data_IF_454338233917
#
_entry.id   IF_454338233917
#
_cell.length_a   1.000
_cell.length_b   1.000
_cell.length_c   1.000
_cell.angle_alpha   90.00
_cell.angle_beta   90.00
_cell.angle_gamma   90.00
#
_symmetry.space_group_name_H-M   'P 1'
#
loop_
_entity.id
_entity.type
_entity.pdbx_description
1 polymer ?
#
# COMPACT_ATOMS: atom_id res chain seq x y z
N UNK A 1 -25.48 23.20 11.71
CA UNK A 1 -25.61 21.61 11.05
C UNK A 1 -24.19 20.99 11.00
N UNK A 2 -24.24 20.06 11.57
CA UNK A 2 -23.09 19.24 11.59
C UNK A 2 -22.77 18.45 10.27
N UNK A 3 -21.24 18.73 9.31
CA UNK A 3 -21.12 17.92 8.15
C UNK A 3 -20.92 17.20 8.02
N UNK A 4 -21.33 15.76 7.53
CA UNK A 4 -21.18 14.14 7.70
C UNK A 4 -19.82 13.90 7.83
N UNK A 5 -18.48 14.97 6.79
CA UNK A 5 -16.96 14.92 7.15
C UNK A 5 -16.56 15.46 8.02
N UNK A 6 -17.02 16.01 9.37
CA UNK A 6 -16.63 16.59 10.57
C UNK A 6 -15.66 15.63 11.50
N UNK A 7 -16.33 14.69 11.48
CA UNK A 7 -15.14 13.79 12.08
C UNK A 7 -13.81 12.95 11.52
N UNK A 8 -13.88 12.81 9.89
CA UNK A 8 -12.72 12.55 9.25
C UNK A 8 -11.80 13.83 9.69
N UNK A 9 -12.29 15.13 8.95
CA UNK A 9 -11.47 16.54 8.93
C UNK A 9 -10.97 16.64 10.46
N UNK A 10 -11.78 16.15 11.66
CA UNK A 10 -11.05 16.48 12.78
C UNK A 10 -9.85 15.37 13.26
N UNK A 11 -10.01 14.02 12.82
CA UNK A 11 -9.06 13.31 12.43
C UNK A 11 -7.64 13.54 11.82
N UNK A 12 -7.95 14.22 10.37
CA UNK A 12 -6.71 14.69 9.79
C UNK A 12 -6.00 15.80 10.52
N UNK A 13 -6.52 16.58 11.72
CA UNK A 13 -6.44 17.82 12.36
C UNK A 13 -5.80 17.26 13.28
N UNK A 14 -5.94 15.88 13.97
CA UNK A 14 -5.11 15.10 15.28
C UNK A 14 -3.94 15.10 14.56
N UNK A 15 -4.16 14.59 13.67
CA UNK A 15 -2.72 13.90 12.74
C UNK A 15 -2.15 14.39 12.46
N UNK A 16 -2.45 15.47 11.26
CA UNK A 16 -1.48 16.64 10.53
C UNK A 16 -1.49 17.58 10.56
N UNK A 17 -2.39 18.22 11.48
CA UNK A 17 -2.88 19.76 12.05
C UNK A 17 -1.59 20.20 12.32
N UNK A 18 -0.21 19.82 13.43
CA UNK A 18 0.74 20.52 13.74
C UNK A 18 2.05 20.71 12.38
N UNK A 19 1.91 19.39 11.35
CA UNK A 19 2.76 19.15 10.53
C UNK A 19 2.93 19.67 8.66
N UNK A 20 1.14 19.55 8.71
CA UNK A 20 0.00 20.18 7.51
C UNK A 20 0.84 21.66 6.97
N UNK A 21 2.29 21.66 6.86
CA UNK A 21 2.71 22.96 5.48
C UNK A 21 3.01 22.18 4.36
N UNK A 22 1.81 22.51 3.99
CA UNK A 22 1.63 22.32 1.94
C UNK A 22 2.99 23.00 1.39
N UNK A 23 3.61 24.00 1.80
CA UNK A 23 4.85 24.49 0.88
C UNK A 23 6.12 23.82 1.54
N UNK A 24 6.26 23.25 2.59
CA UNK A 24 7.20 22.71 2.80
C UNK A 24 7.46 21.19 2.61
N UNK A 25 6.27 20.70 2.45
CA UNK A 25 6.12 18.95 2.14
C UNK A 25 5.03 18.96 1.45
N UNK A 26 4.76 19.38 0.11
CA UNK A 26 3.27 19.14 -0.41
C UNK A 26 2.89 17.37 -0.93
N UNK A 27 3.70 16.93 -0.49
CA UNK A 27 3.38 15.22 -0.80
C UNK A 27 2.12 14.79 0.40
N UNK A 28 2.02 15.51 1.77
CA UNK A 28 1.27 15.20 2.76
C UNK A 28 -0.19 15.26 2.50
N UNK A 29 -0.50 16.39 0.64
CA UNK A 29 -1.67 16.18 0.57
C UNK A 29 -2.03 14.64 -0.31
N UNK A 30 -0.82 15.03 -0.78
CA UNK A 30 -1.39 13.05 -1.48
C UNK A 30 -1.58 11.84 -0.92
N UNK A 31 -0.51 11.57 0.58
CA UNK A 31 -1.18 10.99 1.48
C UNK A 31 -2.17 11.13 2.36
N UNK A 32 -2.86 12.01 2.90
CA UNK A 32 -4.13 12.65 3.13
C UNK A 32 -5.31 12.04 1.93
N UNK A 33 -5.32 12.34 0.86
CA UNK A 33 -6.07 12.36 -0.41
C UNK A 33 -5.81 10.60 -0.33
N UNK A 34 -5.09 10.02 -0.68
CA UNK A 34 -5.01 8.29 -0.40
C UNK A 34 -5.51 7.74 0.95
N UNK A 35 -5.56 8.48 2.04
CA UNK A 35 -5.94 7.67 3.08
C UNK A 35 -7.78 8.16 3.26
N UNK A 36 -8.03 9.24 3.18
CA UNK A 36 -8.77 9.42 3.67
C UNK A 36 -9.88 10.05 2.47
N UNK A 37 -9.61 10.19 1.47
CA UNK A 37 -10.25 10.45 -0.25
C UNK A 37 -11.36 9.36 -0.42
N UNK A 38 -11.15 8.02 0.22
CA UNK A 38 -12.49 6.97 -0.39
C UNK A 38 -13.60 7.29 0.38
N UNK A 39 -13.10 7.73 1.97
CA UNK A 39 -14.49 7.79 2.80
C UNK A 39 -15.19 9.17 2.77
N UNK A 40 -14.43 10.13 2.05
CA UNK A 40 -14.97 11.74 2.04
C UNK A 40 -15.97 11.92 0.71
N UNK A 41 -15.46 10.97 -0.23
CA UNK A 41 -15.94 11.31 -1.74
C UNK A 41 -16.65 10.82 -1.65
N UNK A 42 -17.53 9.51 -1.07
CA UNK A 42 -18.24 8.44 -1.53
C UNK A 42 -17.89 7.28 -2.17
N UNK A 43 -16.70 6.99 -2.59
CA UNK A 43 -16.02 5.91 -3.11
C UNK A 43 -16.49 5.90 -5.41
N UNK A 44 -16.12 7.18 -5.32
CA UNK A 44 -15.27 7.04 -6.72
C UNK A 44 -13.97 7.15 -6.89
N UNK A 45 -13.14 7.59 -6.19
CA UNK A 45 -11.67 7.52 -6.06
C UNK A 45 -10.58 6.12 -5.87
N UNK A 46 -12.12 5.27 -6.49
CA UNK A 46 -11.64 3.84 -7.28
C UNK A 46 -11.33 3.72 -8.65
N UNK A 47 -11.85 4.87 -8.91
CA UNK A 47 -12.21 4.79 -11.05
C UNK A 47 -10.80 5.95 -10.90
N UNK A 48 -9.90 6.76 -9.90
CA UNK A 48 -8.99 7.96 -10.11
C UNK A 48 -7.56 7.01 -10.01
N UNK A 49 -7.78 5.85 -9.78
CA UNK A 49 -6.18 4.97 -9.28
C UNK A 49 -5.20 5.16 -11.20
N UNK A 50 -4.25 5.26 -11.43
CA UNK A 50 -3.63 4.94 -12.25
C UNK A 50 -3.33 3.43 -12.43
N UNK A 51 -4.08 2.59 -13.75
CA UNK A 51 -3.74 1.24 -14.18
C UNK A 51 -2.11 0.92 -13.65
N UNK A 52 -2.40 -0.07 -12.88
CA UNK A 52 -1.34 -0.18 -11.59
C UNK A 52 -0.57 0.38 -10.14
N UNK A 53 -2.16 1.41 -9.63
CA UNK A 53 -1.89 1.62 -8.13
C UNK A 53 -2.05 0.17 -7.36
N UNK A 54 -1.92 -0.02 -6.04
CA UNK A 54 -1.91 -1.14 -5.28
C UNK A 54 -3.60 -1.07 -4.94
N UNK A 55 -3.35 -1.92 -5.03
CA UNK A 55 -4.90 -2.58 -4.90
C UNK A 55 -5.78 -2.17 -3.77
N UNK A 56 -7.34 -1.45 -3.62
CA UNK A 56 -7.78 -0.55 -2.69
C UNK A 56 -7.36 -1.15 -1.75
N UNK A 57 -7.11 -0.95 -0.25
CA UNK A 57 -6.85 -1.55 0.93
C UNK A 57 -8.13 -2.20 1.86
N UNK A 58 -9.26 -3.01 0.69
CA UNK A 58 -10.00 -4.24 1.31
C UNK A 58 -8.74 -4.72 2.18
N UNK A 59 -8.54 -5.08 3.16
CA UNK A 59 -7.93 -5.56 4.48
C UNK A 59 -7.19 -6.77 3.56
N UNK A 60 -6.02 -6.77 3.28
CA UNK A 60 -5.25 -8.34 3.54
C UNK A 60 -4.87 -8.18 4.28
N UNK A 61 -5.22 -9.58 5.25
CA UNK A 61 -5.40 -10.29 6.15
C UNK A 61 -3.76 -10.32 6.46
N UNK A 62 -3.29 -10.01 7.26
CA UNK A 62 -2.13 -10.34 7.20
C UNK A 62 -1.36 -11.85 7.39
N UNK A 63 -2.19 -12.81 7.92
CA UNK A 63 -2.17 -14.25 6.97
C UNK A 63 -2.30 -14.54 6.39
N UNK A 64 -2.77 -14.27 5.39
CA UNK A 64 -2.84 -13.98 3.87
C UNK A 64 -1.60 -13.73 3.53
N UNK A 65 -1.32 -12.32 3.71
CA UNK A 65 -0.17 -12.23 3.32
C UNK A 65 1.66 -12.67 3.52
N UNK A 66 1.08 -13.52 4.90
CA UNK A 66 2.27 -14.26 4.93
C UNK A 66 2.30 -15.47 4.37
N UNK A 67 1.15 -15.96 4.46
CA UNK A 67 0.66 -17.61 3.02
C UNK A 67 1.68 -17.01 2.25
N UNK A 68 1.19 -16.01 0.98
CA UNK A 68 1.63 -15.44 -0.42
C UNK A 68 3.30 -15.42 -0.08
N UNK A 69 3.77 -14.88 0.88
CA UNK A 69 5.18 -14.47 0.89
C UNK A 69 5.94 -15.70 1.21
N UNK A 70 5.07 -17.25 2.01
CA UNK A 70 6.24 -18.20 2.23
C UNK A 70 6.07 -18.82 1.06
N UNK A 71 4.77 -19.12 0.56
CA UNK A 71 4.55 -19.92 -0.73
C UNK A 71 5.90 -19.07 -1.83
N UNK A 72 5.97 -17.59 -2.18
CA UNK A 72 6.90 -17.25 -2.89
C UNK A 72 8.53 -17.53 -2.64
N UNK A 73 8.43 -17.29 -1.40
CA UNK A 73 9.86 -17.83 -1.16
C UNK A 73 10.52 -19.11 -0.94
N UNK A 74 9.72 -20.37 -1.23
CA UNK A 74 9.55 -21.97 -1.15
C UNK A 74 9.45 -22.14 -2.72
N UNK A 75 9.25 -21.09 -3.63
CA UNK A 75 9.18 -21.16 -5.23
C UNK A 75 10.85 -20.48 -5.61
N UNK A 76 11.68 -19.46 -4.68
CA UNK A 76 12.72 -18.86 -4.77
C UNK A 76 13.74 -20.18 -4.41
N UNK A 77 13.49 -20.90 -3.80
CA UNK A 77 14.53 -22.24 -2.93
C UNK A 77 14.47 -23.09 -4.33
N UNK A 78 13.03 -23.60 -4.09
CA UNK A 78 12.92 -24.50 -5.33
C UNK A 78 14.19 -24.30 -6.70
N UNK A 79 13.84 -22.95 -7.56
CA UNK A 79 14.57 -22.63 -8.71
C UNK A 79 15.89 -22.34 -8.14
N UNK A 80 16.18 -21.87 -7.38
CA UNK A 80 17.88 -21.96 -7.07
C UNK A 80 18.11 -22.97 -6.81
N UNK A 81 17.75 -23.85 -6.49
CA UNK A 81 18.34 -25.55 -6.39
C UNK A 81 18.73 -25.91 -7.81
N UNK A 82 17.18 -25.77 -8.51
CA UNK A 82 17.40 -26.45 -10.09
C UNK A 82 18.49 -25.89 -10.88
N UNK A 83 18.83 -24.20 -10.77
CA UNK A 83 19.52 -23.33 -11.15
C UNK A 83 21.29 -24.63 -11.00
N UNK A 84 21.09 -24.26 -9.52
CA UNK A 84 22.83 -25.12 -9.09
C UNK A 84 22.76 -26.06 -9.44
N UNK A 85 21.73 -27.42 -9.44
CA UNK A 85 21.77 -28.44 -10.53
C UNK A 85 21.98 -28.83 -11.72
N UNK A 86 21.32 -27.47 -12.45
CA UNK A 86 21.85 -27.22 -13.96
C UNK A 86 23.29 -26.66 -14.13
N UNK A 87 23.97 -26.20 -13.57
CA UNK A 87 25.06 -25.58 -13.72
C UNK A 87 25.84 -26.39 -14.01
N UNK A 88 27.02 -27.22 -15.06
CA UNK A 88 27.66 -27.62 -14.93
C UNK A 88 28.75 -27.18 -13.76
N UNK A 89 29.28 -28.42 -13.40
CA UNK A 89 30.27 -28.55 -12.65
C UNK A 89 31.35 -27.94 -13.34
N UNK A 90 32.17 -26.95 -13.65
CA UNK A 90 33.05 -25.92 -13.85
C UNK A 90 34.27 -26.78 -12.82
N UNK A 91 34.56 -28.36 -13.16
CA UNK A 91 35.73 -28.31 -12.76
C UNK A 91 37.29 -27.35 -12.49
N UNK A 92 37.80 -27.26 -11.37
CA UNK A 92 39.09 -27.47 -11.35
C UNK A 92 39.60 -29.11 -10.66
#
# INVERSE_FOLDING_TARGET
MKHPNDGIVREIVERYGDTLDLRSSPYLIVEIIQQYGPQIAGNPAADCLPPGGPPPRGGLDPDDLMRDLRAALAEVERLATGLHQSLPRSAP
#
